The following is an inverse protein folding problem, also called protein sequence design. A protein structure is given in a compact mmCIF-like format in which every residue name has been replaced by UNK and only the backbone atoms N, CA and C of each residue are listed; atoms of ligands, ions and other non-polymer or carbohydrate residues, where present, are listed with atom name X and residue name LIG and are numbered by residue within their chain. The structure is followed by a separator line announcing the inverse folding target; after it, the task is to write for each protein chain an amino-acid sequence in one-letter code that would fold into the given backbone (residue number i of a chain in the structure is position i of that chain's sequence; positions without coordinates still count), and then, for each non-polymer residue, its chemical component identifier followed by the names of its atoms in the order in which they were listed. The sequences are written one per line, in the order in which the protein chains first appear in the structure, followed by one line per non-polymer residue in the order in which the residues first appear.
data_IF_093794658014
#
_entry.id   IF_093794658014
#
_cell.length_a   1.000
_cell.length_b   1.000
_cell.length_c   1.000
_cell.angle_alpha   90.00
_cell.angle_beta   90.00
_cell.angle_gamma   90.00
#
_symmetry.space_group_name_H-M   'P 1'
#
loop_
_entity.id
_entity.type
_entity.pdbx_description
1 polymer ?
#
# COMPACT_ATOMS: atom_id res chain seq x y z
N UNK A 1 19.47 -16.71 5.61
CA UNK A 1 18.47 -16.61 4.69
C UNK A 1 17.88 -16.14 3.67
N UNK A 2 18.59 -15.63 2.51
CA UNK A 2 17.69 -15.23 1.81
C UNK A 2 16.30 -15.01 1.62
N UNK A 3 15.22 -13.77 1.74
CA UNK A 3 13.38 -14.31 2.55
C UNK A 3 13.66 -14.02 0.89
N UNK A 4 12.73 -15.65 0.27
CA UNK A 4 12.50 -15.96 -0.88
C UNK A 4 11.06 -15.26 -1.00
N UNK A 5 11.14 -13.94 -1.78
CA UNK A 5 9.76 -13.20 -2.01
C UNK A 5 9.05 -14.02 -3.06
N UNK A 6 7.81 -13.67 -2.37
CA UNK A 6 6.59 -14.95 -2.99
C UNK A 6 5.80 -13.52 -3.93
N UNK A 7 4.78 -14.05 -4.27
CA UNK A 7 3.94 -13.07 -5.70
C UNK A 7 3.02 -13.74 -6.33
N UNK A 8 1.95 -13.62 -5.55
CA UNK A 8 0.84 -13.72 -6.48
C UNK A 8 0.14 -12.82 -8.02
N UNK A 9 -0.19 -13.61 -9.11
CA UNK A 9 -0.01 -12.80 -10.40
C UNK A 9 -1.99 -13.35 -10.54
N UNK A 10 -2.32 -12.53 -10.55
CA UNK A 10 -4.27 -12.59 -10.92
C UNK A 10 -4.43 -12.10 -12.23
N UNK A 11 -4.93 -12.61 -13.28
CA UNK A 11 -5.43 -12.10 -14.30
C UNK A 11 -6.30 -13.21 -15.05
N UNK A 12 -6.92 -12.85 -15.66
CA UNK A 12 -8.42 -14.27 -16.59
C UNK A 12 -7.25 -14.53 -17.84
N UNK A 13 -5.99 -13.85 -18.24
CA UNK A 13 -5.46 -14.26 -19.78
C UNK A 13 -4.49 -14.91 -19.19
N UNK A 14 -4.49 -16.39 -19.64
CA UNK A 14 -3.11 -17.21 -19.41
C UNK A 14 -1.74 -16.56 -19.76
N UNK A 15 -1.98 -15.97 -20.98
CA UNK A 15 -0.78 -14.93 -21.42
C UNK A 15 -0.53 -13.76 -21.19
N UNK A 16 -1.07 -13.19 -20.40
CA UNK A 16 -0.66 -12.03 -19.58
C UNK A 16 0.28 -13.00 -17.92
N UNK A 17 -0.05 -13.70 -17.56
CA UNK A 17 -0.12 -14.36 -16.32
C UNK A 17 1.38 -14.60 -16.18
N UNK A 18 1.27 -15.83 -17.33
CA UNK A 18 2.91 -16.18 -18.01
C UNK A 18 4.01 -15.26 -18.28
N UNK A 19 3.40 -14.16 -18.91
CA UNK A 19 4.31 -13.07 -19.34
C UNK A 19 4.97 -12.56 -18.02
N UNK A 20 3.85 -12.15 -17.12
CA UNK A 20 5.08 -11.41 -16.03
C UNK A 20 5.45 -12.35 -14.79
N UNK A 21 4.71 -13.78 -14.98
CA UNK A 21 5.49 -15.02 -14.29
C UNK A 21 7.09 -15.31 -14.84
N UNK A 22 7.32 -15.06 -16.04
CA UNK A 22 8.77 -15.29 -17.20
C UNK A 22 9.70 -13.81 -16.44
N UNK A 23 8.95 -12.73 -16.19
CA UNK A 23 9.86 -11.51 -16.14
C UNK A 23 10.07 -11.37 -14.62
N UNK A 24 9.42 -12.26 -13.77
CA UNK A 24 9.39 -12.09 -11.91
C UNK A 24 10.26 -12.88 -11.76
N UNK A 25 10.28 -14.58 -12.12
CA UNK A 25 11.12 -15.21 -11.90
C UNK A 25 12.30 -15.08 -12.30
N UNK A 26 13.14 -13.94 -12.92
CA UNK A 26 14.15 -13.37 -13.62
C UNK A 26 14.16 -12.72 -12.40
N UNK A 27 13.93 -12.48 -11.67
CA UNK A 27 14.05 -11.66 -9.89
C UNK A 27 14.68 -12.41 -9.19
N UNK A 28 14.44 -13.52 -9.20
CA UNK A 28 14.45 -14.40 -7.80
C UNK A 28 13.38 -14.69 -7.48
N UNK A 29 12.17 -14.08 -7.95
CA UNK A 29 10.53 -14.48 -7.34
C UNK A 29 10.27 -15.51 -7.26
N UNK A 30 9.53 -16.23 -6.20
CA UNK A 30 8.77 -17.32 -6.12
C UNK A 30 7.42 -16.89 -6.88
N UNK A 31 6.77 -17.54 -7.52
CA UNK A 31 5.38 -16.97 -8.38
C UNK A 31 3.93 -18.04 -8.28
N UNK A 32 3.13 -17.68 -7.95
CA UNK A 32 1.79 -18.57 -7.90
C UNK A 32 1.22 -17.37 -8.92
N UNK A 33 0.43 -18.11 -9.64
CA UNK A 33 -0.46 -17.75 -10.40
C UNK A 33 -2.21 -17.61 -9.94
N UNK A 34 -2.98 -16.96 -10.41
CA UNK A 34 -4.59 -17.59 -9.73
C UNK A 34 -5.22 -16.71 -11.63
N UNK A 35 -6.55 -17.67 -12.07
CA UNK A 35 -6.81 -17.39 -13.47
C UNK A 35 -8.29 -16.73 -12.95
N UNK A 36 -8.69 -16.50 -11.12
CA UNK A 36 -9.87 -15.83 -11.42
C UNK A 36 -9.96 -15.55 -10.18
N UNK A 37 -10.93 -14.60 -9.43
CA UNK A 37 -10.91 -13.33 -8.23
C UNK A 37 -11.04 -14.45 -7.28
N UNK A 38 -11.99 -15.72 -7.59
CA UNK A 38 -12.45 -16.72 -5.98
C UNK A 38 -10.95 -17.26 -5.63
N UNK A 39 -10.29 -17.82 -6.69
CA UNK A 39 -8.66 -18.69 -6.12
C UNK A 39 -8.03 -17.55 -6.09
N UNK A 40 -7.87 -16.68 -6.09
CA UNK A 40 -7.15 -15.45 -5.84
C UNK A 40 -6.98 -15.06 -4.66
N UNK A 41 -8.51 -15.17 -3.64
CA UNK A 41 -8.85 -14.60 -2.95
C UNK A 41 -8.29 -15.94 -1.93
N UNK A 42 -8.44 -17.01 -2.25
CA UNK A 42 -8.14 -18.47 -1.47
C UNK A 42 -6.88 -18.25 -1.30
N UNK A 43 -6.15 -18.56 -2.25
CA UNK A 43 -4.39 -17.95 -1.98
C UNK A 43 -4.11 -17.20 -1.25
N UNK A 44 -4.51 -15.93 -1.40
CA UNK A 44 -3.92 -14.91 -0.62
C UNK A 44 -4.23 -14.79 0.90
N UNK A 45 -5.48 -15.65 0.74
CA UNK A 45 -6.00 -15.94 2.48
C UNK A 45 -4.84 -16.99 3.50
N UNK A 46 -4.47 -17.94 2.66
CA UNK A 46 -4.22 -19.16 2.94
C UNK A 46 -2.55 -19.10 3.21
N UNK A 47 -2.00 -18.28 1.87
CA UNK A 47 -0.56 -17.94 1.87
C UNK A 47 -0.09 -16.40 2.20
N UNK A 48 1.14 -16.44 2.76
CA UNK A 48 1.92 -14.85 2.78
C UNK A 48 2.75 -15.07 1.56
N UNK A 49 1.85 -13.70 0.87
CA UNK A 49 2.41 -12.57 -0.17
C UNK A 49 3.15 -11.38 0.30
N UNK A 50 4.38 -11.41 -0.60
CA UNK A 50 4.80 -9.96 -0.17
C UNK A 50 4.25 -9.10 -1.24
N UNK A 51 3.85 -9.10 -2.61
CA UNK A 51 2.90 -8.47 -3.34
C UNK A 51 1.80 -9.64 -3.65
N UNK A 52 0.89 -8.71 -4.48
CA UNK A 52 -0.35 -9.55 -5.32
C UNK A 52 -0.19 -8.46 -6.58
N UNK A 53 -0.39 -9.04 -7.74
CA UNK A 53 -0.52 -8.11 -9.02
C UNK A 53 -1.61 -8.43 -8.88
N UNK A 54 -3.00 -7.90 -9.18
CA UNK A 54 -4.29 -8.00 -9.26
C UNK A 54 -5.12 -7.48 -10.64
N UNK A 55 -5.39 -8.36 -11.50
CA UNK A 55 -6.16 -7.76 -12.80
C UNK A 55 -7.95 -7.08 -12.08
N UNK A 56 -8.17 -6.08 -12.44
CA UNK A 56 -9.35 -5.05 -11.93
C UNK A 56 -9.98 -6.23 -12.69
N UNK A 57 -10.34 -6.54 -14.19
CA UNK A 57 -11.24 -6.66 -15.09
C UNK A 57 -11.20 -8.29 -14.92
N UNK A 58 -11.79 -9.43 -14.14
CA UNK A 58 -12.07 -10.34 -14.24
C UNK A 58 -13.36 -11.27 -14.41
N UNK A 59 -14.27 -12.14 -15.12
CA UNK A 59 -15.29 -12.62 -14.93
C UNK A 59 -15.34 -13.06 -13.72
N UNK A 60 -16.35 -13.02 -12.90
CA UNK A 60 -16.70 -13.34 -11.44
C UNK A 60 -16.62 -12.50 -10.46
N UNK A 61 -16.05 -12.94 -9.56
CA UNK A 61 -15.16 -11.83 -8.53
C UNK A 61 -13.91 -11.22 -9.35
N UNK A 62 -14.66 -9.76 -9.05
CA UNK A 62 -13.55 -8.97 -9.86
C UNK A 62 -12.41 -8.84 -8.89
N UNK A 63 -11.18 -7.77 -9.86
CA UNK A 63 -10.14 -7.65 -8.80
C UNK A 63 -10.69 -6.50 -7.44
N UNK A 64 -11.26 -5.64 -7.70
CA UNK A 64 -11.83 -4.90 -6.63
C UNK A 64 -12.35 -5.77 -5.51
N UNK A 65 -13.49 -6.36 -5.52
CA UNK A 65 -13.77 -7.12 -4.74
C UNK A 65 -13.14 -8.15 -4.14
N UNK A 66 -12.03 -8.68 -4.98
CA UNK A 66 -10.92 -9.34 -4.45
C UNK A 66 -9.91 -8.58 -3.05
N UNK A 67 -9.41 -7.41 -3.71
CA UNK A 67 -9.10 -6.91 -2.43
C UNK A 67 -9.64 -6.36 -1.53
N UNK A 68 -10.73 -5.50 -1.45
CA UNK A 68 -11.63 -5.65 -0.82
C UNK A 68 -12.02 -6.65 0.62
N UNK A 69 -12.06 -7.93 0.26
CA UNK A 69 -12.33 -8.99 1.11
C UNK A 69 -10.58 -9.28 1.65
N UNK A 70 -9.68 -8.84 0.56
CA UNK A 70 -8.52 -9.48 1.82
C UNK A 70 -7.85 -8.29 2.26
N UNK A 71 -8.39 -7.15 2.24
CA UNK A 71 -8.16 -5.97 3.51
C UNK A 71 -9.12 -6.32 4.60
N UNK A 72 -9.61 -6.38 4.86
CA UNK A 72 -10.33 -6.88 6.01
C UNK A 72 -9.70 -8.27 6.76
N UNK A 73 -8.52 -8.98 5.80
CA UNK A 73 -7.65 -9.82 6.87
C UNK A 73 -6.50 -9.53 6.55
N UNK A 74 -5.72 -9.22 5.82
CA UNK A 74 -4.33 -8.78 5.16
C UNK A 74 -3.99 -7.48 4.85
N UNK A 75 -3.00 -7.56 5.51
CA UNK A 75 -2.22 -5.92 4.74
C UNK A 75 -1.25 -5.98 3.82
N UNK A 76 -1.59 -7.36 3.18
CA UNK A 76 -0.40 -7.75 1.98
C UNK A 76 -0.51 -6.25 1.15
N UNK A 77 0.60 -6.13 0.19
CA UNK A 77 0.60 -5.12 -0.83
C UNK A 77 0.13 -5.35 -2.13
N UNK A 78 -0.94 -5.16 -2.90
CA UNK A 78 -1.44 -5.03 -3.92
C UNK A 78 -1.26 -3.91 -5.37
N UNK A 79 -0.90 -4.29 -5.87
CA UNK A 79 -0.66 -3.61 -7.22
C UNK A 79 -1.77 -4.43 -8.52
N UNK A 80 -2.53 -2.80 -8.73
CA UNK A 80 -3.70 -3.25 -9.59
C UNK A 80 -3.34 -3.12 -10.97
N UNK A 81 -3.73 -4.11 -11.67
CA UNK A 81 -3.69 -3.93 -13.31
C UNK A 81 -5.15 -3.39 -14.00
N UNK A 82 -4.89 -2.13 -14.56
CA UNK A 82 -6.38 -1.96 -15.25
C UNK A 82 -6.49 -1.16 -16.89
N UNK A 83 -7.33 -1.42 -17.42
CA UNK A 83 -7.53 -0.55 -18.59
C UNK A 83 -7.34 0.92 -18.69
N UNK A 84 -7.13 1.11 -20.02
CA UNK A 84 -6.88 2.45 -20.32
C UNK A 84 -8.31 3.58 -20.19
N UNK A 85 -9.01 4.01 -19.50
CA UNK A 85 -10.24 5.58 -20.19
C UNK A 85 -11.24 4.61 -18.95
N UNK A 86 -11.26 3.67 -17.92
CA UNK A 86 -12.56 3.01 -17.22
C UNK A 86 -12.41 4.18 -15.73
N UNK A 87 -12.99 5.16 -15.95
CA UNK A 87 -12.78 6.03 -14.66
C UNK A 87 -13.96 5.31 -13.72
N UNK A 88 -14.74 4.83 -14.41
CA UNK A 88 -16.23 4.12 -13.22
C UNK A 88 -15.24 2.98 -12.24
N UNK A 89 -14.65 2.20 -12.75
CA UNK A 89 -13.57 1.13 -11.85
C UNK A 89 -12.69 1.38 -11.28
N UNK A 90 -12.06 2.49 -11.72
CA UNK A 90 -11.10 3.74 -11.43
C UNK A 90 -11.49 4.35 -9.82
N UNK A 91 -12.43 4.70 -9.67
CA UNK A 91 -13.52 5.08 -8.13
C UNK A 91 -13.74 3.62 -7.55
N UNK A 92 -13.83 2.85 -7.76
CA UNK A 92 -14.16 1.67 -6.89
C UNK A 92 -13.23 1.38 -6.26
N UNK A 93 -11.86 0.50 -7.37
CA UNK A 93 -10.64 0.51 -7.07
C UNK A 93 -9.95 1.35 -5.99
N UNK A 94 -10.23 2.02 -6.10
CA UNK A 94 -9.59 3.19 -5.62
C UNK A 94 -10.37 3.36 -3.85
N UNK A 95 -11.71 2.95 -3.36
CA UNK A 95 -12.17 2.66 -2.15
C UNK A 95 -11.60 1.80 -1.40
N UNK A 96 -10.93 0.33 -1.98
CA UNK A 96 -10.95 -0.86 -1.83
C UNK A 96 -9.27 -0.90 -1.63
N UNK A 97 -8.58 0.42 -1.46
CA UNK A 97 -6.90 0.36 -0.58
C UNK A 97 -5.83 -0.30 -1.42
N UNK A 98 -5.80 -0.40 -2.77
CA UNK A 98 -4.61 -1.01 -3.37
C UNK A 98 -3.34 0.16 -3.17
N UNK A 99 -2.19 -0.38 -3.25
CA UNK A 99 -1.08 0.33 -3.43
C UNK A 99 -0.14 1.23 -4.53
N UNK A 100 -0.32 0.65 -5.54
CA UNK A 100 -0.07 1.20 -7.16
C UNK A 100 -1.52 0.76 -7.90
N UNK A 101 -1.12 1.26 -9.23
CA UNK A 101 -1.67 0.65 -10.05
C UNK A 101 -0.75 1.10 -11.48
N UNK A 102 -1.21 -0.11 -12.39
CA UNK A 102 -0.83 0.31 -14.25
C UNK A 102 -1.54 -0.42 -14.89
N UNK A 103 -1.15 0.63 -15.96
CA UNK A 103 -2.10 0.66 -16.95
C UNK A 103 -2.13 0.24 -17.94
N UNK A 104 -2.70 -0.97 -18.27
CA UNK A 104 -2.81 -2.02 -19.83
C UNK A 104 -2.86 -1.08 -20.62
N UNK A 105 -2.08 -1.13 -21.93
CA UNK A 105 -1.25 -1.98 -22.07
C UNK A 105 -0.14 -1.81 -21.31
N UNK A 106 0.63 -2.39 -20.92
CA UNK A 106 2.15 -1.79 -20.33
C UNK A 106 2.94 -2.84 -20.42
N UNK A 107 4.46 -2.35 -20.31
CA UNK A 107 5.76 -2.93 -20.67
C UNK A 107 5.94 -4.42 -19.29
N UNK A 108 6.03 -5.32 -19.10
CA UNK A 108 6.61 -6.27 -18.46
C UNK A 108 7.62 -5.64 -17.28
N UNK A 109 8.81 -4.64 -18.26
CA UNK A 109 9.74 -4.12 -16.67
C UNK A 109 9.24 -2.97 -16.41
N UNK A 110 7.79 -2.26 -16.60
CA UNK A 110 7.55 -1.04 -16.06
C UNK A 110 6.60 -1.72 -14.35
N UNK A 111 6.23 -3.36 -15.02
CA UNK A 111 5.59 -4.18 -13.36
C UNK A 111 7.15 -4.78 -12.24
N UNK A 112 7.73 -5.01 -13.10
CA UNK A 112 9.01 -5.50 -12.22
C UNK A 112 9.22 -4.26 -11.70
N UNK A 113 9.70 -2.76 -12.49
CA UNK A 113 10.33 -1.95 -11.57
C UNK A 113 8.97 -1.42 -10.07
N UNK A 114 7.69 -1.48 -10.60
CA UNK A 114 6.83 -1.15 -9.80
C UNK A 114 7.07 -2.20 -8.26
N UNK A 115 6.74 -3.62 -8.79
CA UNK A 115 7.10 -4.60 -7.80
C UNK A 115 8.40 -4.45 -7.18
N UNK A 116 9.49 -3.88 -7.41
CA UNK A 116 10.69 -3.87 -6.75
C UNK A 116 10.82 -2.43 -5.94
N UNK A 117 9.68 -1.19 -6.46
CA UNK A 117 9.72 -0.02 -5.79
C UNK A 117 8.77 -0.36 -4.20
N UNK A 118 7.85 -0.94 -4.55
CA UNK A 118 6.58 -1.31 -3.74
C UNK A 118 7.49 -2.71 -2.36
N UNK A 119 7.80 -3.58 -2.73
CA UNK A 119 9.13 -4.39 -1.79
C UNK A 119 9.85 -3.89 -0.80
N UNK A 120 11.20 -2.75 -1.44
CA UNK A 120 12.07 -2.12 -0.94
C UNK A 120 11.53 -1.18 -0.08
N UNK A 121 9.95 -1.16 0.02
CA UNK A 121 9.05 -0.02 1.23
C UNK A 121 8.81 -1.32 2.15
N UNK A 122 8.47 -2.22 1.76
CA UNK A 122 8.17 -3.40 2.63
C UNK A 122 9.17 -4.47 3.37
N UNK A 123 10.27 -4.44 2.47
CA UNK A 123 11.59 -5.88 3.35
C UNK A 123 11.74 -4.69 4.46
N UNK A 124 11.76 -5.30 5.99
CA UNK A 124 12.33 -4.76 6.74
C UNK A 124 13.89 -6.01 6.73
N UNK A 125 14.79 -5.10 7.14
CA UNK A 125 15.89 -5.84 7.44
C UNK A 125 16.84 -5.83 6.02
N UNK A 126 17.98 -4.52 5.94
CA UNK A 126 18.89 -4.70 5.28
C UNK A 126 19.93 -3.32 6.29
N UNK A 127 19.71 -3.22 7.36
CA UNK A 127 20.86 -2.62 8.26
C UNK A 127 22.25 -3.33 7.85
N UNK A 128 22.97 -3.32 7.55
CA UNK A 128 24.52 -3.54 7.88
C UNK A 128 24.38 -2.48 8.49
N UNK A 129 25.32 -2.65 9.60
CA UNK A 129 26.12 -2.24 11.03
C UNK A 129 26.85 -1.22 10.21
N UNK A 130 26.86 0.12 10.09
CA UNK A 130 27.66 1.09 10.10
C UNK A 130 27.32 2.90 10.58
N UNK A 131 27.73 2.80 11.71
CA UNK A 131 27.88 4.77 12.33
C UNK A 131 26.35 4.98 12.30
N UNK A 132 26.19 5.52 13.82
CA UNK A 132 25.52 6.29 14.49
C UNK A 132 25.02 7.87 13.59
N UNK A 133 24.32 7.11 12.35
CA UNK A 133 23.22 8.48 11.96
C UNK A 133 22.05 8.31 13.04
N UNK A 134 21.61 9.67 13.53
CA UNK A 134 20.27 9.86 14.14
C UNK A 134 19.27 8.52 13.52
N UNK A 135 18.75 7.24 14.37
CA UNK A 135 17.82 7.20 13.67
C UNK A 135 16.75 7.97 13.74
N UNK A 136 16.27 7.06 12.12
CA UNK A 136 14.75 8.33 11.57
C UNK A 136 13.93 7.73 12.15
N UNK A 137 13.64 7.97 13.50
CA UNK A 137 12.16 7.90 14.56
C UNK A 137 11.77 9.01 14.90
N UNK A 138 10.49 9.05 14.58
CA UNK A 138 9.22 10.19 15.19
C UNK A 138 8.99 9.65 16.50
N UNK A 139 8.93 10.28 17.04
CA UNK A 139 8.30 9.94 18.81
C UNK A 139 7.38 11.02 19.13
N UNK A 140 6.01 10.59 19.18
CA UNK A 140 5.12 11.25 19.87
C UNK A 140 4.11 10.68 21.08
N UNK A 141 3.74 11.07 22.18
CA UNK A 141 2.98 10.67 23.03
C UNK A 141 2.62 9.42 23.29
N UNK A 142 1.60 8.96 22.08
CA UNK A 142 0.47 7.70 21.53
C UNK A 142 1.43 7.33 20.66
N UNK A 143 2.72 7.46 19.90
CA UNK A 143 2.99 7.09 18.65
C UNK A 143 4.05 7.61 18.25
N UNK A 144 4.78 6.21 17.62
CA UNK A 144 6.23 6.01 17.50
C UNK A 144 6.16 5.65 16.32
N UNK A 145 7.12 6.28 15.08
CA UNK A 145 7.19 5.83 13.95
C UNK A 145 8.83 5.86 13.45
N UNK A 146 9.11 4.03 13.48
CA UNK A 146 10.47 3.90 13.30
C UNK A 146 10.45 3.69 11.96
N UNK A 147 11.20 4.68 10.91
CA UNK A 147 10.96 4.83 9.44
C UNK A 147 11.85 4.01 8.87
N UNK A 148 13.81 3.77 9.93
CA UNK A 148 13.82 2.47 9.04
C UNK A 148 13.70 1.23 9.33
N UNK A 149 13.08 0.83 10.38
CA UNK A 149 12.16 -0.50 10.48
C UNK A 149 11.01 -0.34 9.55
N UNK A 150 10.47 0.57 9.32
CA UNK A 150 8.67 0.85 8.74
C UNK A 150 8.09 0.17 9.52
N UNK A 151 8.04 0.32 11.06
CA UNK A 151 7.71 -0.08 12.73
C UNK A 151 6.93 1.46 12.21
N UNK A 152 5.42 1.18 12.62
CA UNK A 152 4.89 2.66 13.19
C UNK A 152 4.36 1.24 14.97
N UNK A 153 4.16 1.56 16.20
CA UNK A 153 3.55 1.31 17.31
C UNK A 153 2.94 2.74 17.71
N UNK A 154 1.50 2.27 18.09
CA UNK A 154 0.64 3.11 19.10
C UNK A 154 0.58 2.67 20.91
N UNK A 155 0.86 3.69 21.33
CA UNK A 155 0.74 3.68 22.60
C UNK A 155 2.08 1.97 23.22
N UNK A 156 2.50 1.78 22.29
CA UNK A 156 4.01 0.67 22.57
C UNK A 156 3.57 -0.08 21.91
N UNK A 157 2.02 -0.45 21.08
CA UNK A 157 1.87 -1.85 20.58
C UNK A 157 1.59 -1.79 19.02
N UNK A 158 2.01 -2.30 18.12
CA UNK A 158 2.44 -2.92 16.51
C UNK A 158 1.45 -2.22 16.23
N UNK A 159 1.35 -1.33 15.18
CA UNK A 159 0.36 -1.08 14.07
C UNK A 159 0.72 -1.51 12.99
N UNK A 160 -0.31 -2.48 12.21
CA UNK A 160 -0.14 -3.00 11.03
C UNK A 160 -0.52 -2.28 9.47
N UNK A 161 -0.12 -1.27 9.17
CA UNK A 161 -0.22 -0.41 7.90
C UNK A 161 0.17 -1.07 6.68
N UNK A 162 -0.23 -0.89 5.54
CA UNK A 162 -0.10 -0.83 4.63
C UNK A 162 1.08 -0.23 3.85
N UNK A 163 1.76 -0.35 2.96
CA UNK A 163 2.92 0.54 2.69
C UNK A 163 2.43 2.17 2.15
N UNK A 164 1.18 1.97 1.61
CA UNK A 164 0.42 3.72 1.75
C UNK A 164 0.15 4.37 2.68
N UNK A 165 -0.85 3.59 3.69
CA UNK A 165 -0.80 4.19 4.81
C UNK A 165 0.30 4.18 5.55
N UNK A 166 0.82 3.81 5.74
CA UNK A 166 2.53 4.00 6.33
C UNK A 166 3.16 5.40 5.86
N UNK A 167 3.25 5.14 4.52
CA UNK A 167 3.81 6.93 3.61
C UNK A 167 3.30 7.88 4.35
N UNK A 168 1.70 7.34 3.82
CA UNK A 168 1.08 8.62 4.75
C UNK A 168 1.35 9.14 5.65
N UNK A 169 0.59 8.42 6.75
CA UNK A 169 1.35 8.40 8.18
C UNK A 169 2.84 9.36 8.49
N UNK A 170 3.52 8.92 8.08
CA UNK A 170 4.77 9.47 8.12
C UNK A 170 5.13 11.04 7.28
N UNK A 171 4.79 10.89 6.60
CA UNK A 171 5.00 12.06 5.33
C UNK A 171 3.95 13.47 6.10
N UNK A 172 3.18 12.83 6.83
CA UNK A 172 2.26 14.03 7.61
C UNK A 172 2.83 14.22 9.06
N UNK A 173 3.34 12.64 9.84
CA UNK A 173 4.51 13.35 10.92
C UNK A 173 6.08 13.83 10.87
N UNK A 174 5.81 13.62 9.74
CA UNK A 174 7.24 14.96 9.02
C UNK A 174 7.17 16.13 9.78
N UNK A 175 5.76 16.64 9.43
CA UNK A 175 5.53 18.08 8.95
C UNK A 175 3.79 18.48 10.23
N UNK A 176 4.51 18.19 11.37
CA UNK A 176 3.34 18.50 12.38
C UNK A 176 2.69 20.39 11.97
N UNK A 177 1.33 20.23 12.42
CA UNK A 177 -0.01 21.80 12.00
C UNK A 177 0.25 21.73 10.97
N UNK A 178 1.16 21.53 10.20
CA UNK A 178 1.58 21.63 8.60
C UNK A 178 -0.21 21.21 8.04
N UNK A 179 -0.86 21.65 7.25
CA UNK A 179 -2.09 21.44 6.25
C UNK A 179 -1.55 21.05 5.02
N UNK A 180 -1.56 20.05 4.66
CA UNK A 180 -1.64 19.52 3.02
C UNK A 180 -3.00 19.37 2.45
N UNK A 181 -2.63 19.57 0.96
CA UNK A 181 -4.55 19.40 0.64
C UNK A 181 -3.95 18.15 -0.36
N UNK A 182 -4.91 17.67 -0.89
CA UNK A 182 -5.27 16.64 -1.72
C UNK A 182 -4.51 15.83 -2.29
N UNK A 183 -4.44 17.20 -3.87
CA UNK A 183 -3.20 17.00 -4.59
C UNK A 183 -2.01 16.75 -4.18
N UNK A 184 -1.25 17.45 -3.19
CA UNK A 184 -0.48 17.63 -2.47
C UNK A 184 -0.27 16.43 -1.61
N UNK A 185 -0.32 15.77 -1.17
CA UNK A 185 -0.77 14.35 -0.59
C UNK A 185 -0.30 13.38 -1.28
N UNK A 186 -1.58 13.53 -2.19
CA UNK A 186 -1.62 12.68 -3.66
C UNK A 186 -0.05 12.10 -4.58
N UNK A 187 0.18 13.34 -4.63
CA UNK A 187 1.83 13.44 -5.26
C UNK A 187 2.75 13.26 -4.58
N UNK A 188 3.11 13.66 -3.19
CA UNK A 188 3.95 13.59 -2.54
C UNK A 188 4.01 11.85 -2.07
N UNK A 189 3.38 11.25 -1.97
CA UNK A 189 2.80 10.16 -1.30
C UNK A 189 2.97 9.02 -2.09
N UNK A 190 2.42 9.16 -3.31
CA UNK A 190 2.20 8.20 -4.50
C UNK A 190 3.00 8.45 -5.84
N UNK A 191 3.87 9.22 -5.56
CA UNK A 191 4.83 9.81 -6.23
C UNK A 191 4.51 9.67 -8.07
N UNK A 192 2.76 10.39 -8.67
CA UNK A 192 2.65 10.23 -9.63
C UNK A 192 2.94 11.46 -10.50
N UNK A 193 3.55 11.32 -11.92
CA UNK A 193 3.27 11.94 -13.01
C UNK A 193 1.76 11.50 -13.41
N UNK A 194 0.74 12.47 -13.33
CA UNK A 194 -1.09 12.74 -14.00
C UNK A 194 -2.14 12.06 -13.11
N UNK A 195 -2.95 12.88 -13.01
CA UNK A 195 -4.32 12.66 -12.95
C UNK A 195 -5.05 11.43 -12.15
N UNK A 196 -4.65 11.35 -10.77
CA UNK A 196 -5.61 10.80 -10.23
C UNK A 196 -6.58 11.48 -9.58
N UNK A 197 -8.05 10.91 -8.96
CA UNK A 197 -9.17 11.66 -7.71
C UNK A 197 -8.34 11.89 -6.30
N UNK A 198 -8.71 13.20 -5.86
CA UNK A 198 -8.81 12.87 -4.74
C UNK A 198 -8.59 12.65 -3.73
N UNK A 199 -10.03 11.74 -3.70
CA UNK A 199 -10.65 10.90 -2.81
C UNK A 199 -9.69 9.70 -2.50
N UNK A 200 -8.94 9.51 -3.20
CA UNK A 200 -7.85 8.43 -2.90
C UNK A 200 -7.02 8.53 -1.33
N UNK A 201 -6.79 10.20 -1.09
CA UNK A 201 -6.01 10.26 0.18
C UNK A 201 -7.41 9.97 1.46
N UNK A 202 -8.35 9.96 1.10
CA UNK A 202 -9.70 10.10 2.16
C UNK A 202 -9.72 9.36 2.86
N UNK A 203 -9.55 7.98 1.35
CA UNK A 203 -9.71 6.21 2.01
C UNK A 203 -9.00 6.18 2.86
N UNK A 204 -7.60 6.45 2.29
CA UNK A 204 -5.91 6.14 3.23
C UNK A 204 -6.48 6.61 4.39
N UNK A 205 -6.45 7.99 4.69
CA UNK A 205 -6.48 8.34 5.75
C UNK A 205 -8.06 8.22 6.58
N UNK A 206 -8.73 7.42 5.91
CA UNK A 206 -9.92 7.09 6.85
C UNK A 206 -9.20 5.64 7.21
N UNK A 207 -8.96 4.97 6.80
CA UNK A 207 -8.62 3.07 7.05
C UNK A 207 -7.24 3.55 7.73
N UNK A 208 -6.11 4.13 8.14
CA UNK A 208 -4.95 4.83 8.65
C UNK A 208 -5.63 4.61 9.91
N UNK A 209 -6.73 5.95 10.00
CA UNK A 209 -7.17 6.33 11.36
C UNK A 209 -8.32 5.02 11.96
N UNK A 210 -8.86 4.38 11.14
CA UNK A 210 -9.45 2.67 11.72
C UNK A 210 -8.61 1.96 12.42
N UNK A 211 -7.53 1.73 11.97
CA UNK A 211 -5.98 0.67 12.05
C UNK A 211 -5.33 1.06 13.23
N UNK A 212 -5.36 2.77 13.44
CA UNK A 212 -4.44 3.35 14.16
C UNK A 212 -5.48 3.56 15.82
N UNK A 213 -6.84 3.60 15.84
CA UNK A 213 -8.28 3.44 16.90
C UNK A 213 -8.43 2.06 17.17
N UNK A 214 -8.09 1.09 16.58
CA UNK A 214 -8.08 0.00 16.69
C UNK A 214 -6.86 -0.79 18.16
N UNK A 215 -6.23 0.30 17.97
CA UNK A 215 -4.84 0.05 19.04
C UNK A 215 -4.88 1.07 20.13
N UNK A 216 -5.06 2.90 19.76
CA UNK A 216 -4.90 3.97 20.23
C UNK A 216 -6.05 4.59 19.51
N UNK A 217 -6.79 5.61 20.27
CA UNK A 217 -7.71 6.50 20.02
C UNK A 217 -7.10 7.80 20.02
N UNK A 218 -6.20 7.69 20.97
CA UNK A 218 -5.67 9.43 20.91
C UNK A 218 -4.69 9.36 19.41
N UNK A 219 -3.57 7.93 19.30
CA UNK A 219 -2.96 8.53 18.11
C UNK A 219 -3.62 8.35 16.86
N UNK A 220 -4.72 7.88 16.65
CA UNK A 220 -6.23 7.98 15.57
C UNK A 220 -6.42 9.51 15.68
N UNK A 221 -6.42 10.30 16.56
CA UNK A 221 -6.66 11.77 16.70
C UNK A 221 -5.54 12.52 16.02
N UNK A 222 -4.51 11.74 16.17
CA UNK A 222 -3.54 12.90 15.50
C UNK A 222 -3.82 13.16 14.10
N UNK A 223 -4.52 12.21 13.53
CA UNK A 223 -4.46 12.73 11.81
C UNK A 223 -6.10 13.88 12.14
N UNK A 224 -5.85 14.97 11.94
CA UNK A 224 -6.90 15.81 11.85
C UNK A 224 -7.20 15.72 10.35
N UNK A 225 -8.70 16.66 9.98
CA UNK A 225 -9.15 16.60 9.03
C UNK A 225 -9.44 18.83 8.59
N UNK A 226 -8.91 19.02 8.37
CA UNK A 226 -9.26 20.79 7.92
C UNK A 226 -9.90 20.56 6.81
N UNK A 227 -11.58 21.28 7.31
CA UNK A 227 -12.64 20.70 6.19
C UNK A 227 -12.62 22.30 5.07
N UNK A 228 -12.81 21.19 4.01
CA UNK A 228 -12.35 22.39 3.02
C UNK A 228 -11.04 22.09 2.37
N UNK A 229 -9.84 21.91 2.69
CA UNK A 229 -8.75 22.34 3.04
C UNK A 229 -7.92 21.14 2.46
N UNK A 230 -8.23 19.67 3.09
CA UNK A 230 -7.49 18.58 3.46
C UNK A 230 -6.75 18.01 4.62
N UNK A 231 -5.98 17.42 5.09
CA UNK A 231 -5.38 16.79 6.34
C UNK A 231 -4.02 17.33 7.17
N UNK A 232 -3.81 17.56 8.01
CA UNK A 232 -2.73 17.34 8.83
C UNK A 232 -2.66 16.90 10.22
N UNK A 233 -1.22 16.19 10.66
CA UNK A 233 -0.87 16.07 11.58
C UNK A 233 -0.68 17.16 12.90
N UNK A 234 -1.67 17.42 14.12
CA UNK A 234 -1.60 17.56 15.32
C UNK A 234 -1.15 16.64 16.34
N UNK A 235 -0.41 17.22 17.43
CA UNK A 235 0.74 16.69 18.68
C UNK A 235 -0.55 17.07 19.79
N UNK A 236 -1.45 16.18 20.12
CA UNK A 236 -2.36 16.78 20.93
C UNK A 236 -1.27 16.38 22.28
N UNK A 237 -1.21 17.87 23.11
CA UNK A 237 -0.36 17.61 24.60
C UNK A 237 -1.53 17.91 25.34
N UNK A 238 -1.76 16.55 26.28
CA UNK A 238 -2.06 17.34 27.44
C UNK A 238 -1.22 17.33 28.44
#
# INVERSE_FOLDING_TARGET
MEENIRILVVDDEDRIRRLLKMYLERENYEIDEAENGEEALALALENNYDCILLDIMMPGMDGIEVCKYLREKKATPVIMLTAKGEEVNRVQGFEVGTDDYIVKPFSPREVVLRVKALLRRSSKTSFIQTDAKAKDLIVYPHLTIDNDAHRVTADGKDVNLTPKEYELLYFLAKAPDKVFDREHLLKEVWHYEFFGDLRTVDTHVKRLREKLNKVSEMAAKMIVTVWGVGYKFEVTNE
#
